data_IF_814618450432
#
_entry.id   IF_814618450432
#
_cell.length_a   1.000
_cell.length_b   1.000
_cell.length_c   1.000
_cell.angle_alpha   90.00
_cell.angle_beta   90.00
_cell.angle_gamma   90.00
#
_symmetry.space_group_name_H-M   'P 1'
#
loop_
_entity.id
_entity.type
_entity.pdbx_description
1 polymer ?
#
# COMPACT_ATOMS: atom_id res chain seq x y z
N UNK A 1 12.48 14.18 19.55
CA UNK A 1 12.95 13.65 18.26
C UNK A 1 12.18 12.33 17.73
N UNK A 2 10.65 12.16 18.06
CA UNK A 2 10.34 11.16 17.45
C UNK A 2 10.78 10.33 16.27
N UNK A 3 11.45 9.89 16.19
CA UNK A 3 12.16 8.52 15.44
C UNK A 3 10.37 7.90 14.62
N UNK A 4 10.30 8.72 13.62
CA UNK A 4 9.37 8.50 12.79
C UNK A 4 9.74 6.83 12.61
N UNK A 5 9.12 5.54 12.82
CA UNK A 5 9.35 4.16 12.52
C UNK A 5 9.79 4.21 11.39
N UNK A 6 10.94 3.75 10.51
CA UNK A 6 11.38 3.42 9.35
C UNK A 6 10.60 2.91 8.60
N UNK A 7 9.40 1.87 8.95
CA UNK A 7 8.93 0.84 8.22
C UNK A 7 7.36 1.45 8.05
N UNK A 8 7.44 2.35 9.28
CA UNK A 8 5.83 3.07 8.84
C UNK A 8 6.06 4.28 7.86
N UNK A 9 7.38 4.60 7.40
CA UNK A 9 7.18 5.64 6.83
C UNK A 9 7.56 5.24 4.88
N UNK A 10 8.11 3.85 5.48
CA UNK A 10 8.04 3.36 3.48
C UNK A 10 6.56 2.42 3.63
N UNK A 11 6.24 2.19 4.56
CA UNK A 11 4.68 1.82 3.94
C UNK A 11 3.28 2.50 3.28
N UNK A 12 3.83 4.27 4.54
CA UNK A 12 2.86 5.15 3.70
C UNK A 12 3.44 5.50 2.75
N UNK A 13 5.22 5.91 1.87
CA UNK A 13 5.42 5.85 1.00
C UNK A 13 4.97 4.95 0.15
N UNK A 14 4.77 3.84 0.13
CA UNK A 14 4.55 2.68 -0.87
C UNK A 14 2.65 2.58 -0.86
N UNK A 15 2.18 3.13 -0.02
CA UNK A 15 0.88 3.30 -0.51
C UNK A 15 0.25 4.47 -1.09
N UNK A 16 1.08 5.70 -1.24
CA UNK A 16 0.95 6.99 -1.80
C UNK A 16 1.66 7.17 -3.29
N UNK A 17 2.44 6.08 -3.53
CA UNK A 17 2.78 5.56 -4.82
C UNK A 17 1.73 4.52 -5.42
N UNK A 18 0.80 4.26 -4.80
CA UNK A 18 -0.24 2.95 -4.89
C UNK A 18 -1.44 3.84 -5.24
N UNK A 19 -1.55 5.11 -4.52
CA UNK A 19 -2.67 6.20 -5.05
C UNK A 19 -2.14 6.86 -6.47
N UNK A 20 -0.86 7.36 -6.70
CA UNK A 20 -0.23 7.76 -7.92
C UNK A 20 -0.17 6.91 -9.31
N UNK A 21 -0.05 5.21 -8.70
CA UNK A 21 -0.64 4.57 -10.15
C UNK A 21 -1.97 4.09 -10.16
N UNK A 22 -3.08 4.42 -9.26
CA UNK A 22 -4.04 4.33 -9.77
C UNK A 22 -5.09 3.20 -9.43
N UNK A 23 -3.79 2.69 -7.90
CA UNK A 23 -4.92 1.72 -7.07
C UNK A 23 -5.66 2.79 -5.74
N UNK A 24 -6.99 2.18 -5.66
CA UNK A 24 -7.57 2.34 -4.74
C UNK A 24 -7.68 1.72 -3.29
N UNK A 25 -7.61 2.18 -1.90
CA UNK A 25 -7.92 1.36 -1.14
C UNK A 25 -8.11 0.28 -0.98
N UNK A 26 -7.76 -0.40 -0.44
CA UNK A 26 -8.47 -2.15 0.53
C UNK A 26 -8.05 -2.44 1.76
N UNK A 27 -8.97 -2.29 1.78
CA UNK A 27 -9.18 -2.43 3.57
C UNK A 27 -10.15 -3.98 3.71
N UNK A 28 -10.46 -5.10 3.32
CA UNK A 28 -10.96 -6.03 2.92
C UNK A 28 -9.85 -7.51 3.55
N UNK A 29 -8.78 -7.30 3.22
CA UNK A 29 -7.05 -8.08 3.78
C UNK A 29 -6.15 -7.53 3.79
N UNK A 30 -5.09 -7.86 3.98
CA UNK A 30 -3.88 -7.07 4.20
C UNK A 30 -3.10 -6.92 3.27
N UNK A 31 -2.76 -5.50 3.09
CA UNK A 31 -2.41 -4.40 1.78
C UNK A 31 -1.88 -3.65 1.97
N UNK A 32 -1.07 -2.61 1.31
CA UNK A 32 -0.28 -1.72 1.16
C UNK A 32 -1.23 -0.59 0.61
N UNK A 33 -2.12 -0.97 0.39
CA UNK A 33 -3.18 -0.25 0.58
C UNK A 33 -4.45 -0.09 1.19
N UNK A 34 -4.32 -0.36 2.16
CA UNK A 34 -5.28 -0.37 3.40
C UNK A 34 -5.27 1.41 4.18
N UNK A 35 -6.56 1.41 4.39
CA UNK A 35 -6.98 2.84 4.72
C UNK A 35 -6.09 3.39 5.96
N UNK A 36 -5.59 2.41 7.05
CA UNK A 36 -5.45 2.33 8.37
C UNK A 36 -4.05 2.05 8.22
N UNK A 37 -2.96 2.97 8.10
CA UNK A 37 -1.66 2.61 8.49
C UNK A 37 -0.99 2.68 9.64
N UNK A 38 -0.65 1.72 10.39
CA UNK A 38 -0.32 1.70 12.30
C UNK A 38 0.91 0.54 12.18
N UNK A 39 1.67 0.61 13.20
CA UNK A 39 2.70 -0.49 13.82
C UNK A 39 2.48 -1.94 13.56
N UNK A 40 1.01 -2.54 13.97
CA UNK A 40 0.99 -3.53 13.89
C UNK A 40 -0.03 -4.08 12.20
N UNK A 41 -0.49 -2.56 11.19
CA UNK A 41 -0.39 -3.26 10.34
C UNK A 41 0.05 -2.39 9.05
N UNK A 42 1.01 -1.90 9.27
CA UNK A 42 1.63 -1.29 7.96
C UNK A 42 2.24 -2.99 7.67
N UNK A 43 1.73 -2.91 6.64
CA UNK A 43 2.16 -4.40 5.10
C UNK A 43 2.84 -3.28 4.25
N UNK A 44 3.95 -4.10 3.62
CA UNK A 44 4.16 -3.94 2.55
C UNK A 44 3.53 -4.35 1.18
N UNK A 45 4.23 -4.53 -0.08
CA UNK A 45 3.13 -4.78 -0.97
C UNK A 45 2.92 -6.30 -0.93
N UNK A 46 1.29 -6.29 -1.11
CA UNK A 46 0.57 -7.61 -0.89
C UNK A 46 0.41 -8.07 -2.47
N UNK A 47 0.01 -9.41 -2.77
CA UNK A 47 -0.55 -10.11 -3.56
C UNK A 47 -1.51 -9.35 -4.64
N UNK A 48 -2.76 -8.89 -3.39
CA UNK A 48 -3.91 -8.34 -4.37
C UNK A 48 -3.25 -7.20 -4.89
N UNK A 49 -2.36 -5.97 -4.10
CA UNK A 49 -2.17 -5.17 -4.81
C UNK A 49 -1.20 -5.17 -5.96
N UNK A 50 -0.70 -5.89 -6.20
CA UNK A 50 0.32 -6.88 -7.27
C UNK A 50 -0.80 -6.79 -8.93
N UNK A 51 -1.65 -7.65 -8.34
CA UNK A 51 -2.66 -8.17 -9.31
C UNK A 51 -3.96 -6.91 -9.94
N UNK A 52 -4.28 -5.74 -8.63
CA UNK A 52 -4.98 -4.53 -9.03
C UNK A 52 -3.91 -3.39 -9.84
N UNK A 53 -2.43 -3.59 -10.10
CA UNK A 53 -1.37 -3.08 -10.56
C UNK A 53 -1.49 -3.80 -12.39
N UNK A 54 -1.65 -5.07 -12.24
CA UNK A 54 -2.10 -5.58 -13.30
C UNK A 54 -3.00 -5.68 -14.08
N UNK A 55 -4.41 -5.39 -13.07
CA UNK A 55 -5.75 -4.90 -13.73
C UNK A 55 -5.41 -3.20 -14.13
N UNK A 56 -4.79 -2.78 -14.06
CA UNK A 56 -4.88 -1.62 -14.53
C UNK A 56 -3.91 -1.64 -15.58
N UNK A 57 -3.09 -1.99 -15.62
CA UNK A 57 -1.43 -2.22 -16.54
C UNK A 57 -1.53 -2.99 -17.72
N UNK A 58 -2.13 -4.19 -17.59
CA UNK A 58 -2.13 -5.23 -17.82
C UNK A 58 -3.08 -5.17 -19.54
N UNK A 59 -4.47 -4.49 -19.12
CA UNK A 59 -4.81 -4.19 -20.26
C UNK A 59 -4.08 -3.25 -21.49
N UNK A 60 -3.98 -4.01 -22.74
CA UNK A 60 -3.34 -3.76 -24.40
C UNK A 60 -2.70 -2.26 -24.72
#
# INVERSE_FOLDING_TARGET
MDQVNPEIALSVAEHKLGHAIGLEHNDSQPSVMNSAVTDQRACTIQQCDIDAVKAIYNEK
#
